data_IF_385280729741
#
_entry.id   IF_385280729741
#
_cell.length_a   1.000
_cell.length_b   1.000
_cell.length_c   1.000
_cell.angle_alpha   90.00
_cell.angle_beta   90.00
_cell.angle_gamma   90.00
#
_symmetry.space_group_name_H-M   'P 1'
#
loop_
_entity.id
_entity.type
_entity.pdbx_description
1 polymer ?
#
# COMPACT_ATOMS: atom_id res chain seq x y z
N UNK A 1 26.01 -46.48 29.40
CA UNK A 1 25.16 -47.05 28.18
C UNK A 1 25.86 -47.43 26.42
N UNK A 2 25.92 -47.73 25.64
CA UNK A 2 26.43 -48.02 24.11
C UNK A 2 26.22 -47.17 23.38
N UNK A 3 26.78 -46.88 22.58
CA UNK A 3 26.63 -45.90 21.21
C UNK A 3 26.34 -46.95 20.45
N UNK A 4 25.72 -46.71 19.47
CA UNK A 4 25.51 -47.41 18.15
C UNK A 4 25.14 -46.49 17.17
N UNK A 5 26.10 -45.92 16.14
CA UNK A 5 25.74 -44.93 14.81
C UNK A 5 26.12 -45.80 13.56
N UNK A 6 25.36 -46.79 13.05
CA UNK A 6 25.93 -47.34 11.65
C UNK A 6 25.82 -45.95 10.56
N UNK A 7 27.51 -46.61 9.86
CA UNK A 7 27.55 -45.62 8.46
C UNK A 7 26.75 -46.53 7.04
N UNK A 8 26.53 -46.10 6.11
CA UNK A 8 26.41 -46.74 5.25
C UNK A 8 27.14 -45.68 4.13
N UNK A 9 28.30 -45.89 3.46
CA UNK A 9 29.03 -45.32 2.61
C UNK A 9 28.66 -46.03 1.39
N UNK A 10 28.32 -45.59 0.29
CA UNK A 10 28.44 -46.06 -1.68
C UNK A 10 28.92 -44.98 -1.96
N UNK A 11 30.51 -45.04 -2.57
CA UNK A 11 31.18 -44.44 -3.56
C UNK A 11 31.03 -45.25 -4.84
N UNK A 12 30.40 -44.54 -5.88
CA UNK A 12 30.74 -44.58 -7.34
C UNK A 12 31.20 -43.82 -7.69
N UNK A 13 32.07 -42.78 -8.13
CA UNK A 13 32.59 -42.06 -8.89
C UNK A 13 32.54 -42.19 -10.48
N UNK A 14 32.31 -41.48 -11.55
CA UNK A 14 32.35 -41.86 -12.97
C UNK A 14 32.92 -40.45 -12.99
N UNK A 15 34.26 -39.74 -13.75
CA UNK A 15 34.99 -38.80 -14.37
C UNK A 15 35.18 -39.30 -15.48
N UNK A 16 34.74 -38.45 -16.21
CA UNK A 16 34.66 -38.97 -17.88
C UNK A 16 34.73 -37.39 -18.56
N UNK A 17 36.06 -37.23 -18.49
CA UNK A 17 36.49 -36.07 -19.91
C UNK A 17 36.52 -35.14 -20.65
N UNK A 18 36.88 -33.80 -20.54
CA UNK A 18 36.76 -33.06 -21.20
C UNK A 18 37.35 -33.37 -22.94
N UNK A 19 36.62 -33.39 -24.20
CA UNK A 19 37.27 -32.82 -25.42
C UNK A 19 37.12 -31.70 -26.13
N UNK A 20 37.97 -30.84 -26.54
CA UNK A 20 37.40 -29.41 -27.23
C UNK A 20 37.90 -29.49 -28.56
N UNK A 21 37.29 -27.91 -28.92
CA UNK A 21 38.13 -27.53 -30.12
C UNK A 21 37.84 -27.97 -31.37
N UNK A 22 36.43 -26.79 -31.86
CA UNK A 22 37.06 -26.14 -33.63
C UNK A 22 37.06 -27.30 -34.56
N UNK A 23 35.75 -26.67 -35.36
CA UNK A 23 35.41 -26.60 -37.00
C UNK A 23 35.92 -25.13 -37.74
N UNK A 24 36.10 -25.55 -38.86
CA UNK A 24 35.64 -24.57 -40.09
C UNK A 24 36.32 -25.20 -41.40
N UNK A 25 35.30 -25.00 -42.44
CA UNK A 25 34.59 -23.98 -42.77
C UNK A 25 33.87 -24.00 -44.21
N UNK A 26 32.25 -23.81 -43.73
CA UNK A 26 31.95 -23.77 -45.50
C UNK A 26 30.57 -23.43 -45.26
N UNK A 27 30.20 -22.47 -46.26
CA UNK A 27 29.19 -21.88 -46.19
C UNK A 27 27.24 -21.91 -46.75
N UNK A 28 26.37 -21.50 -46.28
CA UNK A 28 24.77 -21.42 -46.84
C UNK A 28 24.36 -20.33 -46.07
N UNK A 29 24.56 -18.95 -46.29
CA UNK A 29 23.97 -17.76 -46.29
C UNK A 29 22.45 -17.75 -45.85
N UNK A 30 21.73 -18.27 -45.45
CA UNK A 30 20.47 -18.65 -44.91
C UNK A 30 20.05 -17.01 -44.17
N UNK A 31 19.82 -16.39 -45.16
CA UNK A 31 19.15 -14.91 -44.45
C UNK A 31 17.86 -15.41 -43.98
N UNK A 32 17.77 -15.55 -42.87
CA UNK A 32 17.31 -15.89 -41.72
C UNK A 32 16.18 -14.47 -41.69
N UNK A 33 15.20 -13.82 -42.05
CA UNK A 33 14.81 -12.68 -41.70
C UNK A 33 14.80 -12.94 -40.49
N UNK A 34 15.29 -12.03 -39.53
CA UNK A 34 15.02 -11.85 -38.01
C UNK A 34 14.23 -11.07 -37.72
N UNK A 35 13.05 -11.61 -37.41
CA UNK A 35 11.61 -11.10 -37.20
C UNK A 35 11.96 -10.50 -35.52
N UNK A 36 12.59 -9.17 -35.73
CA UNK A 36 12.65 -8.62 -34.52
C UNK A 36 11.21 -8.57 -34.15
N UNK A 37 11.07 -9.15 -32.98
CA UNK A 37 10.25 -9.37 -31.81
C UNK A 37 10.24 -7.64 -31.09
N UNK A 38 9.69 -6.60 -31.14
CA UNK A 38 9.71 -5.54 -30.67
C UNK A 38 9.87 -5.60 -29.26
N UNK A 39 10.52 -5.17 -28.19
CA UNK A 39 10.47 -5.85 -27.09
C UNK A 39 9.17 -4.70 -26.37
N UNK A 40 8.38 -5.24 -26.66
CA UNK A 40 7.48 -4.01 -26.33
C UNK A 40 7.76 -3.45 -24.61
N UNK A 41 8.04 -2.49 -24.55
CA UNK A 41 8.58 -2.16 -22.50
C UNK A 41 7.76 -2.38 -22.07
N UNK A 42 7.63 -3.36 -21.25
CA UNK A 42 6.15 -3.75 -20.14
C UNK A 42 6.37 -2.34 -18.91
N UNK A 43 5.85 -1.77 -19.00
CA UNK A 43 5.37 -0.80 -18.20
C UNK A 43 5.37 -1.28 -16.93
N UNK A 44 6.05 -0.36 -16.15
CA UNK A 44 6.68 -0.51 -14.79
C UNK A 44 5.74 0.43 -13.35
N UNK A 45 4.36 0.08 -12.88
CA UNK A 45 3.46 0.79 -11.88
C UNK A 45 3.06 0.71 -10.98
N UNK A 46 3.41 1.43 -10.08
CA UNK A 46 3.08 1.26 -8.71
C UNK A 46 1.36 0.62 -8.32
N UNK A 47 1.27 0.25 -7.38
CA UNK A 47 -0.32 -0.45 -7.39
C UNK A 47 -1.44 0.10 -7.19
N UNK A 48 -0.90 1.87 -6.27
CA UNK A 48 -1.90 2.52 -5.98
C UNK A 48 -2.65 3.35 -7.06
N UNK A 49 -1.42 2.90 -8.45
CA UNK A 49 -1.55 3.98 -9.39
C UNK A 49 -2.21 3.37 -10.95
N UNK A 50 -2.38 2.07 -10.42
CA UNK A 50 -3.17 0.99 -11.31
C UNK A 50 -4.69 1.36 -11.46
N UNK A 51 -5.17 1.72 -12.69
CA UNK A 51 -6.85 1.49 -12.98
C UNK A 51 -7.32 0.62 -12.26
N UNK A 52 -8.76 0.57 -11.88
CA UNK A 52 -9.57 -0.08 -11.22
C UNK A 52 -9.54 -1.60 -11.79
N UNK A 53 -9.67 -1.88 -13.10
CA UNK A 53 -9.56 -2.77 -13.92
C UNK A 53 -7.94 -3.86 -14.18
N UNK A 54 -7.52 -3.25 -13.52
CA UNK A 54 -5.92 -3.60 -13.90
C UNK A 54 -5.37 -4.13 -12.32
N UNK A 55 -6.18 -3.41 -11.58
CA UNK A 55 -6.33 -3.82 -9.83
C UNK A 55 -6.94 -5.00 -10.04
N UNK A 56 -8.02 -5.68 -10.43
CA UNK A 56 -8.88 -6.50 -10.30
C UNK A 56 -8.41 -7.62 -11.24
N UNK A 57 -7.16 -7.52 -11.37
CA UNK A 57 -6.76 -8.31 -11.94
C UNK A 57 -5.39 -9.09 -10.79
N UNK A 58 -4.82 -8.23 -10.17
CA UNK A 58 -3.95 -8.81 -8.65
C UNK A 58 -4.82 -9.08 -7.92
N UNK A 59 -4.77 -10.87 -7.68
CA UNK A 59 -5.20 -11.27 -6.78
C UNK A 59 -3.92 -12.04 -5.74
N UNK A 60 -4.74 -11.52 -3.99
CA UNK A 60 -4.02 -11.87 -2.75
C UNK A 60 -4.29 -12.92 -2.49
N UNK A 61 -3.54 -13.53 -2.09
CA UNK A 61 -3.30 -14.59 -0.52
C UNK A 61 -2.85 -14.23 0.20
N UNK A 62 -3.69 -14.29 1.73
CA UNK A 62 -2.82 -13.70 2.69
C UNK A 62 -3.28 -15.42 3.90
N UNK A 63 -1.83 -16.01 4.08
CA UNK A 63 -1.78 -17.20 5.02
C UNK A 63 -1.05 -17.01 6.28
N UNK A 64 -2.14 -17.15 7.23
CA UNK A 64 -2.08 -17.20 9.06
C UNK A 64 -1.28 -18.32 9.61
N UNK A 65 -0.31 -18.06 9.99
CA UNK A 65 0.15 -19.07 10.73
C UNK A 65 0.79 -18.87 11.93
N UNK A 66 1.28 -20.20 12.87
CA UNK A 66 1.71 -20.00 14.09
C UNK A 66 3.31 -19.25 13.85
N UNK A 67 3.83 -18.51 15.03
CA UNK A 67 5.08 -17.81 14.99
C UNK A 67 5.86 -18.83 15.87
N UNK A 68 6.23 -20.20 14.86
CA UNK A 68 7.02 -21.33 15.46
C UNK A 68 8.72 -20.76 16.17
N UNK A 69 8.82 -19.51 15.96
CA UNK A 69 9.79 -18.39 16.55
C UNK A 69 9.70 -17.90 18.40
N UNK A 70 8.29 -18.50 18.59
CA UNK A 70 8.32 -17.77 19.61
C UNK A 70 7.47 -18.37 20.55
N UNK A 71 7.69 -18.60 21.84
CA UNK A 71 6.87 -19.10 23.47
C UNK A 71 5.58 -19.11 22.87
N UNK A 72 4.29 -19.58 22.96
CA UNK A 72 3.45 -20.10 22.41
C UNK A 72 2.60 -21.01 23.50
N UNK A 73 3.45 -20.94 24.54
CA UNK A 73 2.65 -22.38 25.40
C UNK A 73 0.96 -21.74 26.16
N UNK A 74 1.38 -20.46 26.56
CA UNK A 74 -0.11 -19.46 27.32
C UNK A 74 -0.66 -18.61 26.17
N UNK A 75 0.26 -17.60 25.46
CA UNK A 75 -0.27 -16.89 24.42
C UNK A 75 -0.18 -16.76 23.15
N UNK A 76 -0.48 -17.76 22.55
CA UNK A 76 -0.24 -17.81 20.61
C UNK A 76 -0.16 -16.58 19.88
N UNK A 77 1.42 -16.32 19.42
CA UNK A 77 1.26 -15.52 18.53
C UNK A 77 1.67 -15.74 17.18
N UNK A 78 0.83 -15.25 16.09
CA UNK A 78 0.89 -15.73 14.51
C UNK A 78 1.56 -14.72 13.37
N UNK A 79 1.94 -15.27 12.43
CA UNK A 79 2.61 -14.78 11.57
C UNK A 79 1.38 -14.20 10.33
N UNK A 80 1.53 -13.75 9.70
CA UNK A 80 0.88 -13.05 8.07
C UNK A 80 1.50 -13.41 6.93
N UNK A 81 1.74 -13.98 6.38
CA UNK A 81 2.52 -14.47 4.84
C UNK A 81 1.50 -14.17 4.03
N UNK A 82 1.77 -13.14 2.59
CA UNK A 82 1.38 -12.54 1.70
C UNK A 82 1.86 -13.53 0.38
N UNK A 83 0.97 -13.83 -0.72
CA UNK A 83 1.37 -14.40 -1.49
C UNK A 83 0.08 -13.59 -3.02
N UNK A 84 1.40 -13.14 -3.82
CA UNK A 84 0.34 -12.09 -4.89
C UNK A 84 0.87 -12.15 -6.31
N UNK A 85 -0.79 -12.38 -7.38
CA UNK A 85 -0.05 -13.01 -8.11
C UNK A 85 -0.73 -11.61 -9.62
N UNK A 86 -0.14 -11.25 -10.24
CA UNK A 86 -0.46 -10.44 -11.03
C UNK A 86 -1.00 -11.00 -12.16
N UNK A 87 -2.23 -10.85 -12.77
CA UNK A 87 -2.97 -10.83 -14.08
C UNK A 87 -3.01 -10.02 -14.90
N UNK A 88 -2.01 -8.78 -14.61
CA UNK A 88 -2.04 -7.67 -15.64
C UNK A 88 -1.08 -7.88 -16.41
N UNK A 89 -1.04 -6.67 -17.59
CA UNK A 89 -0.08 -6.74 -18.62
C UNK A 89 0.98 -5.78 -17.97
N UNK A 90 1.12 -5.08 -16.64
CA UNK A 90 2.38 -4.78 -16.07
C UNK A 90 2.82 -5.02 -15.35
N UNK A 91 4.05 -4.63 -15.50
CA UNK A 91 4.71 -4.95 -13.62
C UNK A 91 4.52 -4.24 -12.84
N UNK A 92 4.30 -4.78 -11.68
CA UNK A 92 3.75 -3.81 -10.39
C UNK A 92 4.77 -3.90 -9.53
N UNK A 93 5.19 -2.78 -8.92
CA UNK A 93 5.54 -2.23 -7.68
C UNK A 93 4.56 -2.44 -6.62
N UNK A 94 5.56 -2.72 -5.07
CA UNK A 94 4.56 -2.67 -4.07
C UNK A 94 5.75 -1.90 -2.54
N UNK A 95 5.69 -0.59 -2.44
CA UNK A 95 6.71 -0.54 -1.21
C UNK A 95 6.11 -1.75 -0.20
N UNK A 96 7.17 -2.46 0.16
CA UNK A 96 6.56 -3.30 1.52
C UNK A 96 6.40 -3.13 3.33
N UNK A 97 6.90 -1.37 2.82
CA UNK A 97 6.05 -0.92 4.23
C UNK A 97 4.91 -0.54 4.60
N UNK A 98 4.59 -0.60 3.31
CA UNK A 98 2.98 0.29 2.82
C UNK A 98 2.14 -0.89 2.86
N UNK A 99 2.14 -2.14 3.24
CA UNK A 99 1.07 -3.18 3.64
C UNK A 99 0.45 -2.86 5.24
N UNK A 100 -0.59 -2.75 5.24
CA UNK A 100 -1.55 -2.47 6.42
C UNK A 100 -2.48 -4.13 6.76
N UNK A 101 -2.34 -4.33 8.25
CA UNK A 101 -3.61 -4.99 8.39
C UNK A 101 -4.10 -4.33 9.84
N UNK A 102 -5.67 -3.89 9.77
CA UNK A 102 -6.32 -3.08 10.48
C UNK A 102 -7.27 -4.63 11.41
N UNK A 103 -6.93 -4.47 12.83
CA UNK A 103 -7.10 -5.56 13.46
C UNK A 103 -8.52 -4.50 14.39
N UNK A 104 -9.59 -5.28 14.85
CA UNK A 104 -10.51 -4.55 15.99
C UNK A 104 -9.18 -4.10 16.90
N UNK A 105 -9.46 -2.96 17.95
CA UNK A 105 -8.73 -2.56 18.24
C UNK A 105 -7.22 -2.06 18.17
N UNK A 106 -6.47 -2.66 17.00
CA UNK A 106 -4.98 -2.95 16.68
C UNK A 106 -5.12 -2.24 15.40
N UNK A 107 -3.39 -1.73 15.34
CA UNK A 107 -3.60 -1.74 13.53
C UNK A 107 -1.54 -2.18 13.27
N UNK A 108 -1.42 -2.99 12.49
CA UNK A 108 -0.51 -3.51 12.15
C UNK A 108 0.28 -3.04 11.00
N UNK A 109 1.64 -2.94 11.02
CA UNK A 109 1.80 -2.02 9.73
C UNK A 109 3.49 -3.07 9.23
N UNK A 110 3.39 -3.33 8.22
CA UNK A 110 4.21 -4.42 7.35
C UNK A 110 6.21 -3.61 7.86
N UNK A 111 6.57 -4.48 9.05
CA UNK A 111 7.60 -4.37 8.99
C UNK A 111 9.17 -4.88 7.71
N UNK A 112 8.82 -4.87 6.99
CA UNK A 112 9.34 -5.80 5.82
C UNK A 112 9.81 -4.24 4.88
N UNK A 113 10.95 -4.44 4.69
CA UNK A 113 11.60 -3.39 3.59
C UNK A 113 11.84 -3.36 2.24
N UNK A 114 12.07 -2.03 1.91
CA UNK A 114 11.78 -2.69 0.05
C UNK A 114 10.94 -2.28 -0.91
N UNK A 115 11.06 -2.40 -2.54
CA UNK A 115 10.02 -2.72 -3.32
C UNK A 115 10.13 -4.30 -3.86
N UNK A 116 8.69 -4.72 -3.78
CA UNK A 116 8.60 -5.91 -4.34
C UNK A 116 8.22 -5.58 -5.64
N UNK A 117 8.99 -5.99 -6.60
CA UNK A 117 8.25 -6.35 -8.37
C UNK A 117 7.61 -7.75 -8.21
N UNK A 118 6.42 -7.37 -9.45
CA UNK A 118 5.84 -8.13 -9.68
C UNK A 118 5.64 -8.49 -11.00
N UNK A 119 5.96 -9.02 -11.86
CA UNK A 119 6.17 -8.91 -13.67
C UNK A 119 4.44 -9.41 -13.95
N UNK A 120 4.02 -8.96 -14.96
CA UNK A 120 2.92 -9.59 -16.06
C UNK A 120 3.45 -10.99 -15.74
N UNK A 121 2.26 -11.73 -15.55
CA UNK A 121 1.79 -13.02 -14.88
C UNK A 121 2.34 -14.04 -14.28
N UNK A 122 3.16 -13.17 -13.26
CA UNK A 122 4.05 -13.25 -12.24
C UNK A 122 3.44 -13.55 -10.77
N UNK A 123 3.54 -14.61 -9.73
CA UNK A 123 3.39 -14.65 -8.55
C UNK A 123 4.37 -14.56 -7.92
N UNK A 124 4.43 -13.66 -6.16
CA UNK A 124 5.44 -13.56 -5.67
C UNK A 124 4.82 -14.10 -4.51
N UNK A 125 5.78 -14.19 -3.73
CA UNK A 125 5.58 -14.51 -1.93
C UNK A 125 6.14 -13.36 -1.26
N UNK A 126 5.36 -13.13 -0.02
CA UNK A 126 6.56 -12.08 1.13
C UNK A 126 6.24 -12.79 2.59
N UNK A 127 6.84 -13.67 2.46
CA UNK A 127 7.12 -14.26 4.15
C UNK A 127 6.80 -13.57 5.42
N UNK A 128 5.74 -13.72 6.66
CA UNK A 128 6.04 -13.03 7.58
C UNK A 128 5.63 -11.21 7.81
N UNK A 129 5.01 -11.17 6.54
CA UNK A 129 4.80 -9.50 5.70
C UNK A 129 4.44 -8.64 7.36
N UNK A 130 3.56 -9.28 8.10
CA UNK A 130 3.28 -9.18 9.55
C UNK A 130 3.44 -10.19 10.36
N UNK A 131 3.75 -9.35 11.74
CA UNK A 131 4.08 -10.45 12.58
C UNK A 131 3.39 -9.82 14.41
N UNK A 132 3.70 -11.07 14.89
CA UNK A 132 3.12 -10.60 16.49
C UNK A 132 1.51 -10.31 16.45
N UNK A 133 1.10 -11.28 15.49
CA UNK A 133 -0.36 -10.84 15.70
C UNK A 133 -1.06 -11.81 16.97
N UNK A 134 -1.72 -11.64 17.68
CA UNK A 134 -2.39 -12.05 19.13
C UNK A 134 -3.77 -12.81 18.34
N UNK A 135 -3.98 -14.22 18.72
CA UNK A 135 -4.93 -15.18 18.67
C UNK A 135 -5.61 -14.81 18.44
N UNK A 136 -6.27 -14.04 19.35
CA UNK A 136 -7.49 -13.62 19.64
C UNK A 136 -7.94 -12.14 18.44
N UNK A 137 -7.13 -11.61 17.67
CA UNK A 137 -7.11 -10.61 16.94
C UNK A 137 -7.16 -11.54 15.58
N UNK A 138 -7.12 -12.69 14.94
CA UNK A 138 -7.15 -13.76 13.97
C UNK A 138 -9.00 -14.30 14.51
N UNK A 139 -9.56 -14.05 14.98
CA UNK A 139 -10.81 -14.61 15.28
C UNK A 139 -12.14 -13.45 15.02
N UNK A 140 -11.58 -12.19 14.94
CA UNK A 140 -12.66 -11.05 14.56
C UNK A 140 -12.76 -10.41 13.48
N UNK A 141 -13.55 -9.51 12.90
CA UNK A 141 -13.16 -8.89 11.58
C UNK A 141 -12.04 -7.94 11.80
N UNK A 142 -11.70 -7.50 10.63
CA UNK A 142 -10.05 -6.81 10.24
C UNK A 142 -10.35 -7.13 8.77
N UNK A 143 -9.31 -6.07 8.53
CA UNK A 143 -9.44 -5.32 6.62
C UNK A 143 -7.74 -5.05 6.32
N UNK A 144 -7.13 -6.37 5.68
CA UNK A 144 -5.60 -6.11 5.20
C UNK A 144 -6.00 -5.01 3.54
N UNK A 145 -5.32 -3.91 3.32
CA UNK A 145 -5.10 -2.83 2.70
C UNK A 145 -2.95 -2.36 2.23
N UNK A 146 -3.58 -2.02 1.56
CA UNK A 146 -2.28 -1.72 0.90
C UNK A 146 -2.21 0.00 1.08
N UNK A 147 -1.83 0.45 1.35
CA UNK A 147 -1.38 2.43 1.56
C UNK A 147 -2.85 2.95 2.77
N UNK A 148 -4.41 2.69 2.18
CA UNK A 148 -5.03 3.23 2.72
C UNK A 148 -6.56 2.73 2.01
N UNK A 149 -7.50 2.65 2.72
CA UNK A 149 -9.11 1.89 2.25
C UNK A 149 -9.36 1.93 0.77
N UNK A 150 -9.06 3.26 0.27
CA UNK A 150 -9.11 2.67 -1.45
C UNK A 150 -8.69 1.33 -1.99
N UNK A 151 -7.58 0.98 -1.09
CA UNK A 151 -6.34 -0.18 -1.80
C UNK A 151 -6.77 -1.04 -0.83
N UNK A 152 -8.18 -1.45 -0.30
CA UNK A 152 -8.75 -3.00 0.35
C UNK A 152 -7.86 -4.28 -0.59
N UNK A 153 -6.84 -5.31 0.40
CA UNK A 153 -6.57 -6.37 -0.72
C UNK A 153 -7.76 -7.95 0.13
N UNK A 154 -7.81 -7.81 1.74
CA UNK A 154 -8.99 -8.71 1.98
C UNK A 154 -9.74 -8.37 3.06
N UNK A 155 -10.46 -9.12 3.51
CA UNK A 155 -10.97 -9.19 4.49
C UNK A 155 -10.17 -10.55 5.60
N UNK A 156 -9.81 -10.09 6.87
CA UNK A 156 -9.29 -10.88 7.79
C UNK A 156 -10.08 -12.32 7.61
N UNK A 157 -10.75 -13.22 6.72
CA UNK A 157 -11.43 -14.27 7.22
C UNK A 157 -10.88 -15.47 6.68
N UNK A 158 -9.63 -15.95 7.51
CA UNK A 158 -8.81 -17.12 7.54
C UNK A 158 -9.34 -18.13 7.33
N UNK A 159 -10.26 -18.65 6.52
CA UNK A 159 -10.95 -19.80 6.42
C UNK A 159 -9.54 -20.77 6.19
N UNK A 160 -9.31 -21.74 7.25
CA UNK A 160 -8.20 -23.11 7.20
C UNK A 160 -6.82 -22.00 6.55
N UNK A 161 -7.00 -21.25 8.07
CA UNK A 161 -6.10 -20.24 7.77
C UNK A 161 -5.85 -19.32 6.83
N UNK A 162 -6.17 -19.06 5.67
CA UNK A 162 -6.17 -18.29 4.69
C UNK A 162 -7.44 -17.16 4.04
N UNK A 163 -7.07 -15.98 4.07
CA UNK A 163 -7.71 -15.42 3.43
C UNK A 163 -7.31 -15.14 2.01
N UNK A 164 -8.48 -14.15 1.17
CA UNK A 164 -8.19 -14.36 -0.11
C UNK A 164 -8.99 -12.61 -0.44
N UNK A 165 -8.29 -12.09 -1.36
CA UNK A 165 -9.09 -10.89 -2.39
C UNK A 165 -10.15 -11.64 -3.27
N UNK A 166 -10.68 -12.66 -3.14
CA UNK A 166 -12.05 -12.82 -3.32
C UNK A 166 -12.92 -12.47 -2.52
N UNK A 167 -12.82 -12.05 -1.11
CA UNK A 167 -13.80 -12.32 -0.06
C UNK A 167 -14.17 -11.24 -0.19
N UNK A 168 -13.40 -9.78 -0.75
CA UNK A 168 -14.43 -8.74 -0.50
C UNK A 168 -15.53 -8.43 -1.33
N UNK A 169 -16.08 -9.59 -1.82
CA UNK A 169 -17.29 -9.14 -2.35
C UNK A 169 -18.18 -10.27 -2.03
N UNK A 170 -18.15 -10.66 -0.44
CA UNK A 170 -18.74 -11.02 0.08
C UNK A 170 -19.44 -10.41 1.14
N UNK A 171 -21.00 -10.07 0.89
CA UNK A 171 -21.89 -8.99 1.28
C UNK A 171 -22.05 -9.35 3.23
N UNK A 172 -21.16 -10.74 3.36
CA UNK A 172 -21.36 -10.62 5.00
C UNK A 172 -20.32 -10.24 5.75
N UNK A 173 -19.02 -10.25 5.08
CA UNK A 173 -18.02 -10.09 5.55
C UNK A 173 -17.80 -8.25 5.58
N UNK A 174 -18.56 -7.99 4.07
CA UNK A 174 -18.44 -6.34 4.10
C UNK A 174 -19.23 -5.58 5.18
N UNK A 175 -20.61 -6.72 5.25
CA UNK A 175 -21.06 -5.40 6.52
C UNK A 175 -20.51 -5.58 8.01
N UNK A 176 -19.93 -6.67 8.39
CA UNK A 176 -19.33 -7.56 9.69
C UNK A 176 -17.61 -6.08 9.64
N UNK A 177 -17.66 -5.93 8.64
CA UNK A 177 -15.75 -5.37 8.72
C UNK A 177 -16.31 -3.03 8.34
N UNK A 178 -17.66 -3.23 8.45
CA UNK A 178 -18.27 -1.64 8.24
C UNK A 178 -17.87 -0.89 9.66
N UNK A 179 -17.69 -1.30 10.90
CA UNK A 179 -17.35 -0.48 12.24
C UNK A 179 -15.95 -1.19 12.93
N UNK A 180 -15.21 -2.14 12.20
CA UNK A 180 -13.87 -2.08 12.68
C UNK A 180 -13.14 -0.90 13.39
N UNK A 181 -13.33 -1.15 14.30
CA UNK A 181 -12.48 0.46 15.48
C UNK A 181 -10.95 0.19 14.53
N UNK A 182 -10.59 1.74 14.24
CA UNK A 182 -9.39 2.34 13.45
C UNK A 182 -10.07 2.32 11.89
N UNK A 183 -11.16 1.38 11.41
CA UNK A 183 -11.85 1.48 10.21
C UNK A 183 -12.96 2.57 9.98
N UNK A 184 -13.08 3.71 9.80
CA UNK A 184 -13.63 4.79 9.46
C UNK A 184 -14.16 4.76 7.58
N UNK A 185 -15.38 3.83 7.57
CA UNK A 185 -16.38 3.93 6.21
C UNK A 185 -17.11 5.09 6.69
N UNK A 186 -16.43 6.36 6.33
CA UNK A 186 -17.50 7.60 6.26
C UNK A 186 -18.09 7.50 4.65
N UNK A 187 -18.89 6.49 4.31
CA UNK A 187 -19.37 6.89 3.39
C UNK A 187 -20.67 7.33 2.82
N UNK A 188 -20.83 8.06 2.32
CA UNK A 188 -22.11 9.45 2.21
C UNK A 188 -23.17 8.72 1.81
N UNK A 189 -24.48 8.45 2.32
CA UNK A 189 -25.59 7.82 2.56
C UNK A 189 -26.54 8.56 1.01
N UNK A 190 -26.22 8.63 0.06
CA UNK A 190 -26.96 8.64 -0.90
C UNK A 190 -28.54 7.57 -1.26
N UNK A 191 -29.51 8.33 0.03
CA UNK A 191 -30.59 8.00 -0.31
C UNK A 191 -31.29 7.74 -1.64
N UNK A 192 -32.11 6.55 -1.79
CA UNK A 192 -32.76 6.87 -3.04
C UNK A 192 -34.19 5.87 -2.79
N UNK A 193 -35.52 7.09 -2.09
CA UNK A 193 -36.52 6.59 -2.49
C UNK A 193 -37.13 5.21 -0.95
N UNK A 194 -38.08 6.13 -0.25
CA UNK A 194 -39.33 5.98 -0.23
C UNK A 194 -40.34 6.85 0.39
N UNK A 195 -41.24 7.66 -0.56
CA UNK A 195 -41.94 8.31 -0.11
C UNK A 195 -43.08 8.21 1.25
N UNK A 196 -42.96 8.95 1.80
CA UNK A 196 -44.56 9.38 2.82
C UNK A 196 -44.12 10.44 3.60
N UNK A 197 -44.90 11.42 3.27
CA UNK A 197 -45.13 12.29 3.90
C UNK A 197 -45.64 12.55 5.04
N UNK A 198 -45.33 13.45 6.30
CA UNK A 198 -46.41 13.85 7.16
C UNK A 198 -45.93 15.40 7.69
N UNK A 199 -46.56 16.43 8.14
CA UNK A 199 -46.42 17.76 8.89
C UNK A 199 -46.06 17.66 10.01
N UNK A 200 -46.02 19.08 10.39
CA UNK A 200 -45.72 19.82 11.28
C UNK A 200 -44.04 20.55 11.97
N UNK A 201 -43.94 21.99 11.39
CA UNK A 201 -44.28 23.42 12.37
C UNK A 201 -43.67 22.92 13.43
N UNK A 202 -42.47 24.44 13.27
CA UNK A 202 -42.04 25.37 14.28
C UNK A 202 -41.77 25.08 15.49
N UNK A 203 -40.22 25.36 16.43
CA UNK A 203 -40.22 26.85 16.36
C UNK A 203 -38.38 27.02 16.96
N UNK A 204 -37.76 28.61 16.69
CA UNK A 204 -36.76 29.35 16.99
C UNK A 204 -35.94 29.01 18.47
N UNK A 205 -34.58 29.23 17.74
CA UNK A 205 -34.08 30.61 18.55
C UNK A 205 -33.16 30.10 19.90
N UNK A 206 -32.42 31.24 20.36
CA UNK A 206 -31.50 31.35 21.27
C UNK A 206 -29.77 30.68 21.12
N UNK A 207 -28.85 31.43 21.00
CA UNK A 207 -28.40 32.84 21.28
C UNK A 207 -26.99 32.49 22.35
N UNK A 208 -26.08 33.65 22.11
CA UNK A 208 -24.83 33.83 23.25
C UNK A 208 -23.60 33.07 22.59
N UNK A 209 -22.46 34.09 22.28
CA UNK A 209 -22.12 35.10 22.43
C UNK A 209 -20.54 35.47 22.78
N UNK A 210 -19.74 36.05 22.42
CA UNK A 210 -18.42 36.38 22.92
C UNK A 210 -17.44 35.56 23.94
N UNK A 211 -16.49 35.92 24.29
CA UNK A 211 -15.65 37.18 24.03
C UNK A 211 -14.09 36.68 23.61
N UNK A 212 -13.39 36.97 22.56
CA UNK A 212 -12.75 38.38 23.02
C UNK A 212 -11.03 38.15 23.87
N UNK A 213 -10.29 37.88 23.22
CA UNK A 213 -8.70 38.58 23.83
C UNK A 213 -7.24 38.48 22.75
N UNK A 214 -7.24 40.12 23.12
CA UNK A 214 -6.04 40.59 22.25
C UNK A 214 -5.09 40.09 23.14
N UNK A 215 -3.45 40.32 22.29
CA UNK A 215 -3.10 41.20 21.64
C UNK A 215 -1.42 41.68 21.55
N UNK A 216 -0.79 41.87 20.81
CA UNK A 216 0.78 42.52 20.18
C UNK A 216 1.65 41.32 20.36
N UNK A 217 2.84 41.93 19.82
CA UNK A 217 3.45 42.51 18.78
C UNK A 217 4.19 42.39 17.69
N UNK A 218 4.23 42.91 16.88
CA UNK A 218 4.91 42.33 15.24
C UNK A 218 6.51 43.19 15.56
N UNK A 219 7.56 42.91 14.53
CA UNK A 219 8.69 43.45 13.85
C UNK A 219 9.09 43.22 12.29
N UNK A 220 8.86 44.30 11.62
CA UNK A 220 9.36 43.73 10.11
C UNK A 220 10.54 44.01 9.45
N UNK A 221 11.66 44.08 8.35
CA UNK A 221 10.84 43.45 7.31
C UNK A 221 12.37 42.60 6.53
N UNK A 222 12.15 42.16 5.71
CA UNK A 222 13.50 42.38 4.60
C UNK A 222 12.60 41.29 3.09
N UNK A 223 12.82 42.09 1.88
CA UNK A 223 12.06 41.99 0.68
C UNK A 223 12.98 41.25 -0.34
N UNK A 224 12.83 40.54 -0.93
CA UNK A 224 12.88 40.14 -2.82
C UNK A 224 12.40 38.75 -2.90
N UNK A 225 11.35 38.34 -3.72
CA UNK A 225 11.53 39.50 -5.42
C UNK A 225 9.34 39.02 -5.33
N UNK A 226 8.96 39.91 -6.20
CA UNK A 226 7.55 39.35 -6.81
C UNK A 226 7.35 38.40 -7.61
N UNK A 227 7.06 37.19 -7.47
CA UNK A 227 6.41 36.73 -8.88
C UNK A 227 5.07 36.70 -8.62
N UNK A 228 3.83 37.20 -8.53
CA UNK A 228 2.52 36.97 -8.68
C UNK A 228 1.74 35.95 -9.05
N UNK A 229 1.66 34.66 -8.09
CA UNK A 229 1.38 33.67 -8.32
C UNK A 229 -0.06 33.48 -7.23
N UNK A 230 -1.03 33.41 -7.93
CA UNK A 230 -2.23 33.33 -6.66
C UNK A 230 -2.67 32.47 -6.09
N UNK A 231 -1.72 31.42 -5.73
CA UNK A 231 -1.35 30.10 -5.06
C UNK A 231 -0.44 30.30 -3.70
N UNK A 232 -0.42 29.20 -3.05
CA UNK A 232 0.25 29.30 -1.57
C UNK A 232 1.98 29.24 -1.95
N UNK A 233 2.88 29.65 -0.99
CA UNK A 233 3.95 29.32 -0.76
C UNK A 233 4.30 28.21 -0.77
N UNK A 234 5.36 28.15 -0.72
CA UNK A 234 6.30 26.73 -0.50
C UNK A 234 5.64 26.45 1.27
N UNK A 235 6.13 26.97 1.85
CA UNK A 235 5.73 26.92 3.37
C UNK A 235 4.57 27.05 4.22
N UNK A 236 3.90 27.53 3.51
CA UNK A 236 2.53 27.32 3.61
C UNK A 236 2.17 26.11 2.55
N UNK A 237 2.36 25.36 2.20
CA UNK A 237 1.93 23.95 1.14
C UNK A 237 2.41 22.97 2.56
N UNK A 238 3.97 23.35 2.71
CA UNK A 238 4.39 22.08 3.48
C UNK A 238 3.62 22.15 5.18
N UNK A 239 3.38 23.37 5.68
CA UNK A 239 2.28 23.36 6.55
C UNK A 239 0.94 22.54 6.80
N UNK A 240 0.18 22.57 5.22
CA UNK A 240 -0.84 21.89 5.15
C UNK A 240 -0.70 20.83 4.88
N UNK A 241 0.42 20.29 4.35
CA UNK A 241 0.89 18.96 4.37
C UNK A 241 1.52 18.22 5.62
N UNK A 242 1.91 18.50 6.23
CA UNK A 242 2.00 18.03 7.97
C UNK A 242 0.40 18.35 8.88
N UNK A 243 -0.13 19.42 8.51
CA UNK A 243 -1.55 19.46 9.33
C UNK A 243 -2.53 18.74 8.67
N UNK A 244 -2.24 18.02 7.43
CA UNK A 244 -3.10 16.84 6.93
C UNK A 244 -2.61 15.49 7.47
N UNK A 245 -1.37 15.37 8.03
CA UNK A 245 -0.77 14.17 8.15
C UNK A 245 -0.32 14.04 10.02
N UNK A 246 -0.75 14.68 10.78
CA UNK A 246 -0.26 14.89 12.39
C UNK A 246 0.51 13.80 12.46
N UNK A 247 0.48 12.61 12.42
CA UNK A 247 1.53 11.63 12.65
C UNK A 247 2.83 11.49 12.62
N UNK A 248 3.42 12.96 12.74
CA UNK A 248 4.68 13.09 12.31
C UNK A 248 5.58 13.25 11.03
N UNK A 249 5.02 13.83 10.35
CA UNK A 249 5.56 13.67 8.99
C UNK A 249 6.29 12.56 8.23
N UNK A 250 5.96 11.85 8.33
CA UNK A 250 6.19 10.19 8.04
C UNK A 250 5.50 10.22 6.21
N UNK A 251 6.23 10.79 5.65
CA UNK A 251 6.40 10.83 3.81
C UNK A 251 6.29 9.00 3.41
N UNK A 252 6.41 8.29 3.70
CA UNK A 252 6.82 6.87 3.11
C UNK A 252 7.83 5.87 3.89
N UNK A 253 8.35 6.47 5.23
CA UNK A 253 9.79 6.35 5.09
C UNK A 253 10.82 7.67 5.65
N UNK A 254 10.32 8.93 4.91
CA UNK A 254 10.51 9.88 4.69
C UNK A 254 10.50 11.30 5.21
N UNK A 255 11.56 12.26 5.71
CA UNK A 255 11.40 13.51 6.06
C UNK A 255 10.57 14.36 4.81
N UNK A 256 10.15 16.02 5.85
CA UNK A 256 9.87 16.55 4.71
C UNK A 256 10.83 17.22 3.94
N UNK A 257 12.31 17.32 3.89
CA UNK A 257 13.53 17.76 3.50
C UNK A 257 14.21 16.51 2.46
N UNK A 258 13.39 15.39 2.52
CA UNK A 258 14.05 14.37 1.80
C UNK A 258 13.30 14.17 0.58
N UNK A 259 12.20 15.11 0.22
CA UNK A 259 11.02 15.17 -0.51
C UNK A 259 11.57 16.19 -1.73
N UNK A 260 11.21 15.43 -3.16
CA UNK A 260 11.68 16.49 -4.47
C UNK A 260 10.01 17.13 -4.50
N UNK A 261 10.41 18.56 -4.19
CA UNK A 261 9.20 20.00 -4.34
C UNK A 261 9.31 20.48 -5.55
N UNK A 262 8.03 20.50 -6.25
CA UNK A 262 7.76 21.07 -7.32
C UNK A 262 6.81 21.76 -7.43
N UNK A 263 6.57 22.79 -7.92
CA UNK A 263 5.48 23.80 -7.70
C UNK A 263 4.26 23.62 -9.31
N UNK A 264 3.31 23.42 -9.34
CA UNK A 264 2.43 23.51 -10.61
C UNK A 264 2.22 24.39 -11.21
N UNK A 265 1.61 24.73 -12.62
CA UNK A 265 1.14 25.69 -13.09
C UNK A 265 -0.10 26.39 -12.86
N UNK A 266 -0.80 25.46 -11.67
CA UNK A 266 -2.24 26.03 -11.56
C UNK A 266 -1.96 26.60 -9.81
N UNK A 267 -0.55 26.59 -9.43
CA UNK A 267 -0.30 27.27 -7.93
C UNK A 267 -0.49 26.33 -6.45
N UNK A 268 -0.77 24.83 -6.87
CA UNK A 268 -0.74 23.53 -6.28
C UNK A 268 1.00 23.34 -6.68
N UNK A 269 1.21 22.40 -5.00
CA UNK A 269 2.79 22.21 -5.01
C UNK A 269 2.77 19.92 -5.20
N UNK A 270 3.44 20.16 -5.79
CA UNK A 270 4.26 18.30 -5.51
C UNK A 270 4.65 18.19 -4.70
N UNK A 271 4.65 16.73 -3.86
CA UNK A 271 5.65 16.89 -2.86
C UNK A 271 6.06 15.11 -3.31
N UNK A 272 7.23 14.71 -3.88
CA UNK A 272 7.69 13.73 -4.40
C UNK A 272 8.46 12.61 -3.44
N UNK A 273 8.88 11.15 -2.91
CA UNK A 273 9.83 10.52 -2.22
C UNK A 273 10.23 10.44 -3.16
N UNK A 274 12.23 9.53 -2.86
CA UNK A 274 12.79 9.27 -3.94
C UNK A 274 12.26 7.68 -4.14
N UNK A 275 11.11 6.98 -3.67
CA UNK A 275 10.74 5.75 -4.13
C UNK A 275 9.56 6.30 -4.91
N UNK A 276 9.08 7.77 -5.33
CA UNK A 276 7.82 8.12 -6.35
C UNK A 276 6.29 7.78 -5.53
N UNK A 277 6.29 8.22 -4.53
CA UNK A 277 5.09 8.42 -4.11
C UNK A 277 5.02 10.19 -4.30
N UNK A 278 3.81 10.29 -4.30
CA UNK A 278 3.16 12.08 -4.60
C UNK A 278 2.75 12.04 -3.73
N UNK A 279 2.35 13.11 -2.93
CA UNK A 279 1.45 13.95 -2.45
C UNK A 279 0.87 15.26 -3.40
N UNK A 280 -0.14 16.06 -3.39
CA UNK A 280 -0.53 17.26 -3.85
C UNK A 280 -1.66 18.07 -3.41
N UNK A 281 -0.68 19.35 -2.94
CA UNK A 281 -1.39 20.10 -1.73
C UNK A 281 -1.83 21.35 -2.83
N UNK A 282 -3.31 21.53 -3.37
CA UNK A 282 -3.66 22.14 -4.27
C UNK A 282 -3.83 23.75 -3.58
N UNK A 283 -4.02 24.57 -5.06
CA UNK A 283 -3.55 26.12 -4.24
C UNK A 283 -4.88 26.83 -3.26
N UNK A 284 -6.04 26.24 -2.47
CA UNK A 284 -6.69 26.29 -1.69
C UNK A 284 -6.26 25.66 -0.38
N UNK A 285 -5.44 25.10 -0.40
CA UNK A 285 -4.81 23.98 0.75
C UNK A 285 -5.50 22.53 0.94
N UNK A 286 -6.37 22.48 0.13
CA UNK A 286 -6.24 20.79 -0.24
C UNK A 286 -5.59 20.26 -0.46
N UNK A 287 -5.19 18.95 0.81
CA UNK A 287 -4.26 17.73 0.56
C UNK A 287 -4.45 17.13 -0.10
N UNK A 288 -4.19 15.55 -0.96
CA UNK A 288 -4.66 14.32 -1.68
C UNK A 288 -3.00 13.75 -1.07
N UNK A 289 -3.59 12.35 -0.83
CA UNK A 289 -2.59 11.46 -0.58
C UNK A 289 -2.27 10.52 -1.67
N UNK A 290 -1.04 9.84 -1.69
CA UNK A 290 -0.77 9.17 -2.60
C UNK A 290 -1.75 7.68 -3.07
N UNK A 291 -2.21 7.98 -3.89
CA UNK A 291 -3.45 7.15 -4.37
C UNK A 291 -4.98 7.45 -4.35
N UNK A 292 -5.02 8.80 -3.89
CA UNK A 292 -6.27 9.24 -3.87
C UNK A 292 -7.34 9.67 -5.15
N UNK A 293 -8.38 9.32 -4.98
CA UNK A 293 -8.93 9.70 -6.21
C UNK A 293 -8.85 11.34 -7.04
N UNK A 294 -8.55 11.50 -7.88
CA UNK A 294 -7.66 13.01 -8.64
C UNK A 294 -9.33 13.48 -8.68
#
# INVERSE_FOLDING_TARGET
>A
MKRKIELAVMVIGSVWLLVGCSFKHSGALMTKKATTKTATKTETVYYQNLTKGDKAKVKFKFKLDQDETKDNYADPVYVVSMKVTNGSKKTIKFNRTKFVFILDGDKKLSKKRGVLKVKAGQTQSVDQLFTTIPEQSTLGSGIIEYLNKANKLAYADFKNGVAKSSNLKNKKLIAANKSVSGYSDEETTTDSSTDADDDASTTTDEASNSETSTGTRGTAASSSSASSSTGLTEDQAKAALIAAFPAGGDFGGYSMDELKIDQGSTGGWTFVTPDGLCWIVRADGTVKAPGDPQ
#
